data_IF_618783331306
#
_entry.id   IF_618783331306
#
_cell.length_a   1.000
_cell.length_b   1.000
_cell.length_c   1.000
_cell.angle_alpha   90.00
_cell.angle_beta   90.00
_cell.angle_gamma   90.00
#
_symmetry.space_group_name_H-M   'P 1'
#
loop_
_entity.id
_entity.type
_entity.pdbx_description
1 polymer ?
#
# COMPACT_ATOMS: atom_id res chain seq x y z
N UNK A 1 -1.09 -19.34 11.10
CA UNK A 1 -2.19 -18.49 10.53
C UNK A 1 -1.15 -17.85 9.61
N UNK A 2 -1.40 -18.22 7.95
CA UNK A 2 -0.48 -17.39 6.98
C UNK A 2 -1.42 -16.54 6.49
N UNK A 3 -1.58 -15.19 7.38
CA UNK A 3 -1.78 -13.68 6.59
C UNK A 3 -1.33 -13.60 5.37
N UNK A 4 -2.45 -14.03 4.25
CA UNK A 4 -2.12 -13.80 2.87
C UNK A 4 -2.45 -12.06 2.90
N UNK A 5 -1.53 -11.22 3.56
CA UNK A 5 -1.97 -9.94 3.21
C UNK A 5 -1.20 -9.64 2.04
N UNK A 6 -2.11 -9.03 0.94
CA UNK A 6 -2.40 -9.13 -0.31
C UNK A 6 -1.54 -7.92 -0.41
N UNK A 7 -0.54 -7.20 -1.33
CA UNK A 7 0.08 -6.08 -1.16
C UNK A 7 -0.42 -4.60 -1.18
N UNK A 8 -2.07 -4.59 -2.18
CA UNK A 8 -2.49 -3.90 -1.73
C UNK A 8 -3.11 -3.26 -0.67
N UNK A 9 -3.60 -4.24 0.49
CA UNK A 9 -3.92 -4.25 1.89
C UNK A 9 -2.81 -3.87 2.89
N UNK A 10 -1.39 -3.50 2.34
CA UNK A 10 -0.25 -3.33 3.21
C UNK A 10 -0.30 -1.83 2.50
N UNK A 11 -0.23 -1.41 1.00
CA UNK A 11 -0.13 -0.31 0.90
C UNK A 11 -1.70 0.77 1.02
N UNK A 12 -2.81 0.19 1.23
CA UNK A 12 -3.79 1.11 1.91
C UNK A 12 -3.70 1.38 3.53
N UNK A 13 -3.51 0.25 4.11
CA UNK A 13 -2.87 0.32 5.35
C UNK A 13 -1.56 2.15 5.90
N UNK A 14 -0.96 1.53 4.88
CA UNK A 14 0.35 2.60 5.46
C UNK A 14 0.22 4.30 4.50
N UNK A 15 -0.54 3.84 3.96
CA UNK A 15 -1.26 5.03 3.31
C UNK A 15 -2.04 5.95 4.37
N UNK A 16 -3.20 5.20 4.90
CA UNK A 16 -4.10 5.97 5.98
C UNK A 16 -3.34 6.13 7.06
N UNK A 17 -2.32 5.23 7.68
CA UNK A 17 -1.66 5.84 8.30
C UNK A 17 -0.31 7.26 8.50
N UNK A 18 -0.35 7.32 7.26
CA UNK A 18 0.22 8.62 6.39
C UNK A 18 -0.94 9.84 5.96
N UNK A 19 -2.10 9.84 6.13
CA UNK A 19 -3.01 10.56 5.75
C UNK A 19 -3.49 10.66 4.40
N UNK A 20 -2.60 9.88 3.55
CA UNK A 20 -3.01 10.43 2.17
C UNK A 20 -3.98 10.05 1.94
N UNK A 21 -4.25 11.04 1.02
CA UNK A 21 -5.63 10.32 -0.40
C UNK A 21 -5.33 9.09 -1.13
N UNK A 22 -5.98 8.50 -1.79
CA UNK A 22 -5.56 6.91 -3.57
C UNK A 22 -4.81 8.29 -4.21
N UNK A 23 -5.33 9.40 -4.57
CA UNK A 23 -5.35 10.32 -5.79
C UNK A 23 -3.38 10.69 -5.49
N UNK A 24 -3.68 11.79 -4.04
CA UNK A 24 -1.58 12.05 -3.65
C UNK A 24 -1.31 11.15 -3.35
N UNK A 25 -1.23 9.84 -3.13
CA UNK A 25 -0.31 9.00 -3.27
C UNK A 25 0.26 8.53 -4.48
N UNK A 26 -1.49 8.17 -5.48
CA UNK A 26 -0.59 7.78 -6.89
C UNK A 26 -0.20 9.10 -7.74
N UNK A 27 -0.22 10.20 -7.31
CA UNK A 27 0.25 11.36 -7.61
C UNK A 27 1.78 11.05 -7.83
N UNK A 28 2.00 11.49 -6.24
CA UNK A 28 3.76 11.11 -5.75
C UNK A 28 4.66 10.05 -6.15
N UNK A 29 3.57 8.62 -6.19
CA UNK A 29 4.19 7.55 -6.40
C UNK A 29 4.80 7.02 -7.61
N UNK A 30 3.48 8.04 -8.92
CA UNK A 30 4.12 8.26 -10.42
C UNK A 30 2.88 7.08 -11.30
N UNK A 31 1.76 6.87 -10.27
CA UNK A 31 0.84 5.95 -11.11
C UNK A 31 -0.80 6.41 -10.65
N UNK A 32 -1.46 5.67 -11.57
CA UNK A 32 -2.95 6.40 -11.89
C UNK A 32 -3.69 6.03 -10.23
N UNK A 33 -4.51 6.95 -10.03
CA UNK A 33 -5.36 6.65 -8.99
C UNK A 33 -6.52 5.33 -8.68
N UNK A 34 -6.66 5.31 -10.54
CA UNK A 34 -7.25 3.98 -10.44
C UNK A 34 -6.63 2.69 -10.66
N UNK A 35 -4.81 2.83 -10.49
CA UNK A 35 -3.87 1.94 -10.08
C UNK A 35 -4.42 1.34 -8.50
N UNK A 36 -3.91 2.22 -7.71
CA UNK A 36 -3.97 2.53 -6.27
C UNK A 36 -5.52 1.64 -5.96
N UNK A 37 -6.60 2.42 -6.62
CA UNK A 37 -7.65 2.07 -5.97
C UNK A 37 -8.31 0.05 -6.86
N UNK A 38 -7.65 -0.09 -7.93
CA UNK A 38 -7.50 -1.37 -7.64
C UNK A 38 -6.97 -2.58 -7.14
N UNK A 39 -5.57 -1.79 -6.93
CA UNK A 39 -4.74 -2.74 -5.54
C UNK A 39 -5.57 -2.28 -4.21
N UNK A 40 -5.92 -1.50 -4.12
CA UNK A 40 -6.43 -1.39 -2.65
C UNK A 40 -8.00 -1.95 -2.35
N UNK A 41 -8.88 -2.45 -3.34
CA UNK A 41 -10.03 -3.16 -3.41
C UNK A 41 -9.57 -4.52 -4.15
N UNK A 42 -8.27 -5.29 -3.99
CA UNK A 42 -7.83 -6.36 -4.74
C UNK A 42 -8.51 -6.97 -5.64
N UNK A 43 -8.63 -6.22 -6.84
CA UNK A 43 -9.03 -6.39 -8.06
C UNK A 43 -7.41 -6.68 -8.99
N UNK A 44 -6.25 -6.15 -8.48
CA UNK A 44 -4.98 -6.65 -9.19
C UNK A 44 -4.29 -6.38 -7.92
N UNK A 45 -3.08 -7.52 -8.50
CA UNK A 45 -1.90 -7.19 -7.27
C UNK A 45 -0.75 -6.19 -7.66
N UNK A 46 -0.68 -5.57 -6.89
CA UNK A 46 0.66 -4.67 -7.16
C UNK A 46 2.38 -5.33 -7.30
N UNK A 47 3.03 -5.51 -7.72
CA UNK A 47 4.33 -5.93 -7.87
C UNK A 47 4.78 -5.64 -6.30
N UNK A 48 6.08 -6.40 -6.00
CA UNK A 48 6.61 -6.55 -4.74
C UNK A 48 7.50 -5.08 -4.58
N UNK A 49 8.27 -4.81 -5.61
CA UNK A 49 8.87 -3.65 -6.30
C UNK A 49 8.00 -2.19 -5.52
N UNK A 50 6.42 -2.49 -6.38
CA UNK A 50 6.08 -1.22 -6.05
C UNK A 50 5.99 -1.01 -4.23
N UNK A 51 4.78 -2.28 -3.71
CA UNK A 51 4.83 -1.89 -2.32
C UNK A 51 6.00 -1.97 -1.68
N UNK A 52 7.14 -2.29 -1.87
CA UNK A 52 8.01 -1.33 -1.12
C UNK A 52 8.91 -0.38 -0.95
N UNK A 53 8.58 0.19 -2.94
CA UNK A 53 9.05 1.67 -2.59
C UNK A 53 7.85 2.84 -1.77
N UNK A 54 6.42 2.28 -2.36
CA UNK A 54 5.62 2.65 -1.80
C UNK A 54 5.48 3.04 0.25
N UNK A 55 6.08 1.74 0.58
CA UNK A 55 6.67 1.97 1.72
C UNK A 55 7.65 2.89 2.40
N UNK A 56 8.97 2.66 1.53
CA UNK A 56 9.75 3.53 1.66
C UNK A 56 9.43 5.04 1.18
N UNK A 57 8.89 5.37 0.77
CA UNK A 57 8.29 6.79 0.40
C UNK A 57 7.49 7.26 1.45
N UNK A 58 6.93 6.54 2.32
CA UNK A 58 6.04 6.99 3.36
C UNK A 58 6.87 6.46 4.59
N UNK A 59 8.05 6.41 4.30
CA UNK A 59 9.00 6.14 5.59
C UNK A 59 8.70 4.53 6.19
N UNK A 60 8.25 3.79 6.47
CA UNK A 60 7.78 2.20 6.77
C UNK A 60 9.03 1.32 5.92
N UNK A 61 9.43 0.27 6.66
CA UNK A 61 9.78 -0.76 6.14
C UNK A 61 8.81 -2.08 5.96
N UNK A 62 9.48 -2.80 5.43
CA UNK A 62 8.37 -4.13 4.68
C UNK A 62 7.46 -4.43 6.26
N UNK A 63 8.03 -4.92 7.28
CA UNK A 63 8.04 -5.69 8.42
C UNK A 63 6.47 -4.35 9.01
N UNK A 64 7.07 -3.05 9.49
CA UNK A 64 6.29 -2.23 9.96
C UNK A 64 4.99 -2.27 9.29
N UNK A 65 5.20 -2.15 7.43
CA UNK A 65 4.08 -2.37 6.41
C UNK A 65 2.93 -3.50 6.90
N UNK A 66 3.51 -4.78 7.13
CA UNK A 66 2.36 -5.84 7.22
C UNK A 66 1.96 -5.82 8.68
N UNK A 67 2.75 -5.23 9.29
CA UNK A 67 2.42 -5.10 11.20
C UNK A 67 1.47 -3.93 11.20
N UNK A 68 1.16 -3.13 10.44
CA UNK A 68 -0.28 -1.79 9.99
C UNK A 68 -1.40 -2.64 9.44
N UNK A 69 -1.43 -3.85 8.76
CA UNK A 69 -2.35 -4.38 8.46
C UNK A 69 -3.06 -5.53 9.78
N UNK A 70 -2.03 -6.06 10.46
CA UNK A 70 -2.81 -6.50 11.50
C UNK A 70 -3.88 -5.36 12.54
N UNK A 71 -2.97 -4.51 13.01
CA UNK A 71 -3.63 -3.82 14.15
C UNK A 71 -4.89 -2.98 13.42
N UNK A 72 -5.56 -3.02 12.04
CA UNK A 72 -7.06 -2.45 11.54
C UNK A 72 -7.91 -3.77 11.83
#
# INVERSE_FOLDING_TARGET
MTVSSHGGNIVKAARKAREYTQENLAFQYGKSKATLQNWEAGRTTPSFDDVAGILAMLHFTVPQGIDLVQNN
#
